data_IF_111855391978
#
_entry.id   IF_111855391978
#
_cell.length_a   1.000
_cell.length_b   1.000
_cell.length_c   1.000
_cell.angle_alpha   90.00
_cell.angle_beta   90.00
_cell.angle_gamma   90.00
#
_symmetry.space_group_name_H-M   'P 1'
#
loop_
_entity.id
_entity.type
_entity.pdbx_description
1 polymer ?
#
# COMPACT_ATOMS: atom_id res chain seq x y z
N UNK A 1 29.24 7.18 -43.77
CA UNK A 1 29.23 8.33 -42.80
C UNK A 1 28.94 8.09 -41.86
N UNK A 2 29.33 8.18 -40.94
CA UNK A 2 29.06 8.31 -39.49
C UNK A 2 28.07 9.01 -38.79
N UNK A 3 26.80 8.94 -37.90
CA UNK A 3 26.31 9.39 -37.73
C UNK A 3 26.56 10.56 -36.66
N UNK A 4 26.14 12.06 -36.63
CA UNK A 4 26.85 13.06 -35.21
C UNK A 4 26.52 12.26 -34.30
N UNK A 5 27.36 12.68 -33.14
CA UNK A 5 27.35 12.18 -31.74
C UNK A 5 25.69 13.10 -31.09
N UNK A 6 25.00 12.56 -30.58
CA UNK A 6 23.92 13.32 -29.99
C UNK A 6 24.14 14.54 -28.67
N UNK A 7 23.64 15.47 -28.91
CA UNK A 7 24.14 16.69 -28.04
C UNK A 7 23.34 15.97 -26.32
N UNK A 8 24.08 16.25 -25.53
CA UNK A 8 23.52 15.83 -24.25
C UNK A 8 22.45 16.81 -23.53
N UNK A 9 21.50 16.44 -23.20
CA UNK A 9 20.21 17.40 -22.86
C UNK A 9 20.83 18.44 -21.85
N UNK A 10 19.83 19.45 -21.77
CA UNK A 10 20.41 20.82 -21.04
C UNK A 10 19.40 20.71 -19.74
N UNK A 11 20.32 21.20 -18.91
CA UNK A 11 19.99 21.31 -17.41
C UNK A 11 18.47 21.80 -17.09
N UNK A 12 17.74 22.46 -18.20
CA UNK A 12 16.51 22.99 -18.45
C UNK A 12 15.41 21.64 -18.44
N UNK A 13 15.87 21.10 -19.57
CA UNK A 13 15.35 19.45 -19.82
C UNK A 13 15.27 18.74 -19.12
N UNK A 14 16.74 18.58 -18.43
CA UNK A 14 16.61 17.40 -17.67
C UNK A 14 15.20 17.70 -16.66
N UNK A 15 15.52 19.17 -16.05
CA UNK A 15 14.57 19.86 -15.03
C UNK A 15 13.14 19.37 -15.18
N UNK A 16 13.22 19.62 -16.85
CA UNK A 16 11.73 19.74 -16.50
C UNK A 16 11.02 18.71 -16.97
N UNK A 17 11.62 17.59 -17.73
CA UNK A 17 10.92 16.19 -17.79
C UNK A 17 11.12 15.65 -16.21
N UNK A 18 11.75 15.93 -15.35
CA UNK A 18 11.73 15.43 -13.77
C UNK A 18 10.89 15.83 -12.91
N UNK A 19 10.25 17.08 -13.46
CA UNK A 19 9.07 18.23 -12.77
C UNK A 19 7.96 17.44 -13.88
N UNK A 20 8.01 17.17 -14.53
CA UNK A 20 6.68 16.25 -15.11
C UNK A 20 6.41 14.89 -14.88
N UNK A 21 8.05 14.56 -14.74
CA UNK A 21 7.44 13.02 -13.65
C UNK A 21 7.33 13.11 -12.61
N UNK A 22 7.61 13.59 -11.91
CA UNK A 22 7.00 14.07 -10.17
C UNK A 22 5.53 14.62 -10.56
N UNK A 23 4.93 15.45 -11.16
CA UNK A 23 3.91 15.56 -10.92
C UNK A 23 2.90 14.50 -11.68
N UNK A 24 3.09 13.82 -12.29
CA UNK A 24 2.48 12.45 -12.71
C UNK A 24 2.41 11.29 -11.75
N UNK A 25 3.49 11.50 -10.89
CA UNK A 25 3.88 9.92 -10.04
C UNK A 25 3.10 10.66 -8.92
N UNK A 26 2.66 12.08 -8.54
CA UNK A 26 1.82 12.09 -7.16
C UNK A 26 0.66 11.63 -7.58
N UNK A 27 -0.32 11.31 -8.53
CA UNK A 27 -1.39 10.35 -8.46
C UNK A 27 -1.19 8.89 -8.11
N UNK A 28 -0.12 8.50 -8.28
CA UNK A 28 0.01 7.15 -7.86
C UNK A 28 0.34 7.04 -6.29
N UNK A 29 0.17 8.09 -5.78
CA UNK A 29 0.57 8.14 -3.86
C UNK A 29 -0.95 8.63 -3.20
N UNK A 30 -2.14 7.42 -3.54
CA UNK A 30 -3.18 7.60 -2.72
C UNK A 30 -2.95 6.26 -2.15
N UNK A 31 -2.28 6.69 -0.89
CA UNK A 31 -1.85 5.66 0.25
C UNK A 31 -2.94 6.00 1.30
N UNK A 32 -3.66 5.40 1.53
CA UNK A 32 -5.51 5.56 2.43
C UNK A 32 -4.98 4.27 3.27
N UNK A 33 -4.93 4.10 4.46
CA UNK A 33 -5.36 3.08 5.20
C UNK A 33 -5.58 1.52 4.56
N UNK A 34 -4.46 1.26 4.10
CA UNK A 34 -4.60 -0.38 3.31
C UNK A 34 -3.70 -1.28 4.31
N UNK A 35 -4.09 -2.52 4.21
CA UNK A 35 -3.66 -3.92 4.69
C UNK A 35 -2.66 -4.23 3.62
N UNK A 36 -1.28 -3.91 4.63
CA UNK A 36 0.25 -4.26 4.01
C UNK A 36 0.37 -5.38 3.77
N UNK A 37 0.11 -6.29 5.03
CA UNK A 37 0.64 -7.95 5.46
C UNK A 37 -0.58 -8.60 6.43
N UNK A 38 -0.88 -9.91 6.20
CA UNK A 38 -1.47 -10.57 7.10
C UNK A 38 -0.29 -11.91 7.52
N UNK A 39 -0.43 -12.78 8.30
CA UNK A 39 0.12 -13.02 9.23
C UNK A 39 -0.50 -13.81 9.61
N UNK A 40 -0.22 -15.83 10.02
CA UNK A 40 -1.04 -16.47 10.81
C UNK A 40 -0.11 -17.15 11.24
N UNK A 41 0.52 -17.32 12.67
CA UNK A 41 1.36 -18.18 13.28
C UNK A 41 0.19 -19.41 14.15
N UNK A 42 0.17 -20.32 13.79
CA UNK A 42 -0.34 -21.74 14.73
C UNK A 42 0.23 -22.31 15.86
N UNK A 43 -0.36 -22.33 16.43
CA UNK A 43 0.28 -22.75 17.75
C UNK A 43 -0.97 -23.81 18.66
N UNK A 44 -1.20 -24.70 19.08
CA UNK A 44 -1.76 -25.60 20.03
C UNK A 44 -3.08 -25.00 20.97
N UNK A 45 -2.24 -23.82 21.74
CA UNK A 45 -2.65 -22.92 22.86
C UNK A 45 -3.01 -21.69 22.41
N UNK A 46 -2.83 -21.29 21.09
CA UNK A 46 -3.27 -20.10 20.75
C UNK A 46 -2.91 -20.11 18.86
N UNK A 47 -3.62 -19.64 18.42
CA UNK A 47 -3.30 -18.97 16.96
C UNK A 47 -2.95 -17.80 17.07
N UNK A 48 -2.27 -17.36 16.10
CA UNK A 48 -1.92 -15.55 16.43
C UNK A 48 -2.33 -15.27 15.08
N UNK A 49 -3.15 -13.98 14.55
CA UNK A 49 -3.00 -13.49 13.36
C UNK A 49 -2.70 -11.65 13.73
N UNK A 50 -1.36 -11.69 12.78
CA UNK A 50 -1.21 -10.49 12.80
C UNK A 50 -1.17 -9.89 11.56
N UNK A 51 -2.12 -8.55 11.95
CA UNK A 51 -2.32 -7.54 10.69
C UNK A 51 -2.05 -6.15 10.81
N UNK A 52 -1.29 -5.99 9.36
CA UNK A 52 -0.18 -4.55 9.73
C UNK A 52 -0.78 -3.95 8.49
N UNK A 53 -0.87 -3.03 8.84
CA UNK A 53 -0.92 -1.23 8.08
C UNK A 53 -0.56 -0.56 8.06
N UNK A 54 -0.36 0.68 6.79
CA UNK A 54 0.43 1.64 6.55
C UNK A 54 -0.37 2.90 7.37
N UNK A 55 -1.48 2.62 7.96
CA UNK A 55 -2.09 3.53 8.81
C UNK A 55 -2.41 3.66 10.51
N UNK A 56 -3.08 3.74 10.98
CA UNK A 56 -3.42 3.29 12.44
C UNK A 56 -4.81 2.70 12.29
N UNK A 57 -4.90 1.39 12.67
CA UNK A 57 -6.24 0.44 12.95
C UNK A 57 -6.71 0.76 13.90
N UNK A 58 -8.43 1.34 13.62
CA UNK A 58 -9.28 1.23 14.41
C UNK A 58 -10.08 -0.38 14.24
N UNK A 59 -10.23 -1.10 15.65
CA UNK A 59 -10.41 -2.78 15.14
C UNK A 59 -11.75 -2.55 16.38
N UNK A 60 -12.91 -3.51 15.95
CA UNK A 60 -13.67 -3.93 17.05
C UNK A 60 -13.86 -5.45 16.58
N UNK A 61 -14.11 -6.49 17.94
CA UNK A 61 -13.56 -7.41 18.01
C UNK A 61 -15.10 -8.04 18.50
N UNK A 62 -15.70 -9.42 17.89
CA UNK A 62 -17.23 -9.56 18.40
C UNK A 62 -17.38 -11.18 17.80
N UNK A 63 -17.86 -12.12 18.79
CA UNK A 63 -18.52 -13.63 18.58
C UNK A 63 -19.62 -13.25 17.78
N UNK A 64 -19.47 -14.31 16.48
CA UNK A 64 -21.04 -14.51 15.97
C UNK A 64 -21.32 -15.95 16.42
N UNK A 65 -21.92 -16.54 16.79
CA UNK A 65 -22.44 -17.87 17.17
C UNK A 65 -23.09 -18.79 16.14
N UNK A 66 -23.45 -18.62 14.99
CA UNK A 66 -23.39 -19.70 14.03
C UNK A 66 -23.25 -19.26 12.58
N UNK A 67 -22.35 -20.23 11.93
CA UNK A 67 -21.09 -21.00 12.78
C UNK A 67 -20.02 -20.19 13.66
N UNK A 68 -19.62 -20.65 14.81
CA UNK A 68 -19.03 -20.03 15.94
C UNK A 68 -18.22 -19.39 14.86
N UNK A 69 -17.45 -18.25 14.69
CA UNK A 69 -16.24 -17.64 14.58
C UNK A 69 -16.27 -16.00 15.34
N UNK A 70 -15.22 -15.64 15.06
CA UNK A 70 -14.51 -14.69 15.73
C UNK A 70 -14.39 -13.79 14.70
N UNK A 71 -15.15 -12.06 14.50
CA UNK A 71 -15.54 -11.19 13.48
C UNK A 71 -14.21 -10.16 13.75
N UNK A 72 -13.47 -9.34 13.29
CA UNK A 72 -12.71 -8.27 13.47
C UNK A 72 -13.24 -7.48 12.60
N UNK A 73 -14.45 -6.33 12.77
CA UNK A 73 -14.42 -5.34 11.92
C UNK A 73 -12.99 -4.09 11.68
N UNK A 74 -12.88 -3.76 10.88
CA UNK A 74 -11.83 -2.56 11.07
C UNK A 74 -12.48 -1.50 9.94
N UNK A 75 -12.14 -0.61 10.92
CA UNK A 75 -12.68 1.07 10.18
C UNK A 75 -11.80 1.44 9.55
N UNK A 76 -12.56 2.46 8.24
CA UNK A 76 -11.78 3.40 7.63
C UNK A 76 -10.78 2.82 6.52
N UNK A 77 -10.44 1.58 6.31
CA UNK A 77 -9.83 0.78 5.64
C UNK A 77 -10.69 0.49 4.39
N UNK A 78 -9.92 0.04 3.30
CA UNK A 78 -10.34 0.16 1.81
C UNK A 78 -9.69 -1.36 1.51
N UNK A 79 -10.84 -1.97 1.18
CA UNK A 79 -10.56 -3.44 1.10
C UNK A 79 -10.48 -3.55 -0.45
N UNK A 80 -9.43 -3.79 -1.05
CA UNK A 80 -8.89 -3.57 -2.29
C UNK A 80 -9.38 -4.10 -2.82
N UNK A 81 -10.43 -4.19 -4.07
CA UNK A 81 -11.06 -5.40 -5.01
C UNK A 81 -10.72 -6.40 -5.35
#
# INVERSE_FOLDING_TARGET
>A
MPAPPARPPSRRAVLQAGSLVLLLGTQHIARGATIVAVRVWPAPEYSRVTIESDGALVAKQFFVTTPPRLAVDIEGIDLSP
#
